data_IF_142164838475
#
_entry.id   IF_142164838475
#
_cell.length_a   1.000
_cell.length_b   1.000
_cell.length_c   1.000
_cell.angle_alpha   90.00
_cell.angle_beta   90.00
_cell.angle_gamma   90.00
#
_symmetry.space_group_name_H-M   'P 1'
#
loop_
_entity.id
_entity.type
_entity.pdbx_description
1 polymer ?
#
# COMPACT_ATOMS: atom_id res chain seq x y z
N UNK A 1 25.72 30.14 -30.16
CA UNK A 1 24.39 29.84 -28.90
C UNK A 1 23.97 31.50 -28.49
N UNK A 2 22.90 32.07 -28.82
CA UNK A 2 22.57 33.28 -28.40
C UNK A 2 21.14 33.01 -27.21
N UNK A 3 21.88 33.60 -25.97
CA UNK A 3 20.67 33.36 -25.20
C UNK A 3 19.95 34.60 -24.91
N UNK A 4 18.45 34.04 -24.92
CA UNK A 4 17.42 35.23 -24.59
C UNK A 4 16.83 34.65 -23.41
N UNK A 5 16.62 35.92 -22.25
CA UNK A 5 15.39 35.60 -21.24
C UNK A 5 14.45 36.74 -21.54
N UNK A 6 13.33 35.93 -20.50
CA UNK A 6 11.95 36.38 -20.44
C UNK A 6 11.67 37.07 -19.34
N UNK A 7 10.94 37.69 -18.98
CA UNK A 7 10.32 38.11 -17.38
C UNK A 7 8.49 37.97 -17.30
N UNK A 8 8.16 36.88 -18.53
CA UNK A 8 6.92 36.49 -18.10
C UNK A 8 6.47 34.82 -17.46
N UNK A 9 5.62 35.22 -16.85
CA UNK A 9 5.58 34.43 -15.44
C UNK A 9 5.06 32.82 -16.31
N UNK A 10 5.98 31.91 -16.85
CA UNK A 10 5.41 30.96 -16.93
C UNK A 10 5.68 29.43 -16.03
N UNK A 11 5.35 28.82 -15.60
CA UNK A 11 5.18 27.90 -14.53
C UNK A 11 5.44 26.61 -15.22
N UNK A 12 6.14 25.72 -14.88
CA UNK A 12 6.64 24.24 -15.58
C UNK A 12 5.80 23.04 -15.26
N UNK A 13 5.08 23.17 -14.39
CA UNK A 13 3.99 22.08 -13.81
C UNK A 13 2.81 22.13 -14.37
N UNK A 14 1.97 22.36 -15.52
CA UNK A 14 0.64 22.27 -15.33
C UNK A 14 -0.16 21.38 -15.71
N UNK A 15 0.31 20.61 -15.15
CA UNK A 15 -0.26 19.31 -15.26
C UNK A 15 -1.00 18.87 -13.49
N UNK A 16 -0.35 19.75 -12.94
CA UNK A 16 -1.09 19.92 -11.47
C UNK A 16 -1.74 20.50 -11.60
N UNK A 17 -2.58 21.61 -12.41
CA UNK A 17 -3.85 22.23 -12.35
C UNK A 17 -5.14 20.92 -12.25
N UNK A 18 -5.05 20.20 -13.63
CA UNK A 18 -5.62 18.85 -13.74
C UNK A 18 -6.03 17.80 -12.39
N UNK A 19 -4.66 18.07 -11.74
CA UNK A 19 -4.60 16.84 -10.44
C UNK A 19 -5.38 17.66 -9.48
N UNK A 20 -5.50 18.87 -9.49
CA UNK A 20 -5.63 19.94 -8.27
C UNK A 20 -6.91 19.96 -8.63
N UNK A 21 -7.90 19.66 -9.43
CA UNK A 21 -8.91 19.87 -9.94
C UNK A 21 -10.12 18.74 -9.96
N UNK A 22 -9.14 17.31 -10.16
CA UNK A 22 -9.72 15.95 -9.78
C UNK A 22 -9.94 15.86 -8.25
N UNK A 23 -9.00 16.01 -7.67
CA UNK A 23 -8.87 16.25 -6.39
C UNK A 23 -10.12 17.03 -5.66
N UNK A 24 -10.32 18.28 -5.88
CA UNK A 24 -11.57 18.82 -5.23
C UNK A 24 -12.64 18.46 -5.92
N UNK A 25 -13.14 17.81 -7.16
CA UNK A 25 -14.41 17.39 -7.81
C UNK A 25 -14.50 15.88 -6.68
N UNK A 26 -13.53 15.58 -6.55
CA UNK A 26 -13.96 14.22 -5.64
C UNK A 26 -13.94 14.51 -4.07
N UNK A 27 -13.87 16.10 -3.85
CA UNK A 27 -14.50 16.31 -2.69
C UNK A 27 -13.54 15.87 -1.29
N UNK A 28 -12.37 15.38 -1.76
CA UNK A 28 -11.53 15.06 -0.73
C UNK A 28 -11.06 15.97 0.36
N UNK A 29 -11.26 17.57 -0.01
CA UNK A 29 -11.42 18.57 0.92
C UNK A 29 -11.93 18.12 1.90
N UNK A 30 -12.82 17.41 1.87
CA UNK A 30 -14.94 17.54 2.84
C UNK A 30 -14.84 16.40 3.25
N UNK A 31 -14.18 15.54 2.82
CA UNK A 31 -14.08 13.74 3.39
C UNK A 31 -12.31 13.96 4.48
N UNK A 32 -11.84 14.59 4.27
CA UNK A 32 -10.62 14.85 4.97
C UNK A 32 -10.99 15.55 6.38
N UNK A 33 -11.55 16.73 6.23
CA UNK A 33 -12.48 17.25 7.66
C UNK A 33 -13.21 16.64 8.16
N UNK A 34 -14.45 15.26 7.44
CA UNK A 34 -15.08 14.37 8.18
C UNK A 34 -14.44 13.48 8.89
N UNK A 35 -13.25 13.29 8.68
CA UNK A 35 -12.43 12.28 9.80
C UNK A 35 -11.66 12.97 10.62
N UNK A 36 -10.83 13.97 10.25
CA UNK A 36 -9.97 14.80 10.86
C UNK A 36 -10.62 15.65 12.12
N UNK A 37 -11.48 16.75 11.23
CA UNK A 37 -11.93 17.46 11.77
C UNK A 37 -11.40 18.69 11.41
N UNK A 38 -11.54 19.91 12.23
CA UNK A 38 -11.26 21.25 11.76
C UNK A 38 -9.79 21.35 12.93
N UNK A 39 -8.64 21.77 12.06
CA UNK A 39 -8.11 22.47 12.70
C UNK A 39 -8.10 23.75 13.83
N UNK A 40 -7.94 24.14 15.27
CA UNK A 40 -8.14 24.94 15.56
C UNK A 40 -7.92 26.67 15.11
N UNK A 41 -9.15 27.31 15.28
CA UNK A 41 -9.26 28.26 14.41
C UNK A 41 -8.62 29.32 14.19
N UNK A 42 -7.14 29.67 15.01
CA UNK A 42 -5.86 30.18 15.05
C UNK A 42 -5.06 29.61 13.40
N UNK A 43 -5.20 28.35 12.83
CA UNK A 43 -4.71 28.07 12.43
C UNK A 43 -4.83 28.77 10.98
N UNK A 44 -3.73 28.58 9.84
CA UNK A 44 -4.18 29.29 8.55
C UNK A 44 -4.82 28.12 7.43
N UNK A 45 -4.13 26.88 8.05
CA UNK A 45 -3.92 25.49 6.64
C UNK A 45 -5.18 24.76 7.85
N UNK A 46 -5.80 24.12 6.63
CA UNK A 46 -6.45 22.82 6.89
C UNK A 46 -5.77 21.87 7.05
N UNK A 47 -6.52 20.46 7.96
CA UNK A 47 -5.93 19.33 7.32
C UNK A 47 -5.91 18.67 5.55
N UNK A 48 -6.76 19.34 4.88
CA UNK A 48 -6.61 18.98 3.55
C UNK A 48 -5.70 19.91 2.48
N UNK A 49 -5.64 20.97 3.17
CA UNK A 49 -4.38 21.80 2.44
C UNK A 49 -2.84 21.41 2.71
N UNK A 50 -2.79 20.92 3.96
CA UNK A 50 -1.21 20.15 4.19
C UNK A 50 -1.17 18.78 3.12
N UNK A 51 -2.82 17.85 3.59
CA UNK A 51 -2.22 16.69 2.68
C UNK A 51 -2.07 16.96 1.21
N UNK A 52 -2.88 18.01 0.82
CA UNK A 52 -2.59 18.47 -0.96
C UNK A 52 -1.17 18.63 -1.45
N UNK A 53 -1.27 19.57 -0.26
CA UNK A 53 0.81 20.19 -0.95
C UNK A 53 1.40 19.45 -0.78
N UNK A 54 1.35 18.15 0.02
CA UNK A 54 2.39 17.03 0.13
C UNK A 54 2.19 15.85 -0.83
N UNK A 55 1.15 15.73 -1.22
CA UNK A 55 0.77 15.16 -2.75
C UNK A 55 1.33 15.53 -3.93
N UNK A 56 0.57 17.04 -4.02
CA UNK A 56 0.99 17.80 -5.37
C UNK A 56 2.84 17.23 -5.42
N UNK A 57 3.23 17.99 -3.72
CA UNK A 57 4.95 17.77 -3.76
C UNK A 57 5.41 16.47 -4.55
N UNK A 58 5.12 15.46 -3.55
CA UNK A 58 5.26 13.97 -4.77
C UNK A 58 5.04 13.75 -6.24
N UNK A 59 3.79 14.38 -6.70
CA UNK A 59 3.33 14.38 -7.38
C UNK A 59 3.83 15.21 -8.69
N UNK A 60 4.75 15.96 -8.15
CA UNK A 60 5.23 17.13 -9.29
C UNK A 60 7.24 16.29 -8.99
N UNK A 61 7.55 15.55 -8.77
CA UNK A 61 8.43 15.02 -8.10
C UNK A 61 9.61 15.37 -7.25
N UNK A 62 9.27 16.23 -6.34
CA UNK A 62 9.59 16.35 -4.88
C UNK A 62 9.65 15.03 -3.93
N UNK A 63 10.53 15.19 -3.14
CA UNK A 63 11.09 13.77 -2.32
C UNK A 63 11.18 14.37 -0.52
N UNK A 64 11.15 15.61 -0.35
CA UNK A 64 11.54 16.01 0.83
C UNK A 64 10.12 17.42 0.98
N UNK A 65 9.75 17.57 2.10
CA UNK A 65 8.89 18.74 2.67
C UNK A 65 9.74 20.17 2.01
N UNK A 66 11.19 20.62 1.95
CA UNK A 66 11.84 21.74 2.08
C UNK A 66 11.90 22.04 0.34
N UNK A 67 10.97 20.86 -0.66
CA UNK A 67 11.43 21.01 -2.53
C UNK A 67 10.17 21.90 -2.71
N UNK A 68 9.24 22.30 -1.56
CA UNK A 68 8.25 23.16 -1.67
C UNK A 68 8.64 24.79 -2.24
N UNK A 69 9.94 25.00 -0.85
CA UNK A 69 10.27 26.07 -0.87
C UNK A 69 11.70 25.94 -1.78
N UNK A 70 12.12 25.73 -2.08
CA UNK A 70 13.43 25.59 -2.76
C UNK A 70 12.93 25.41 -4.27
N UNK A 71 12.21 24.77 -4.79
CA UNK A 71 11.51 24.12 -6.01
C UNK A 71 10.47 24.72 -6.64
N UNK A 72 9.43 24.45 -5.78
CA UNK A 72 7.70 24.31 -6.20
C UNK A 72 7.09 25.73 -5.75
N UNK A 73 7.65 26.77 -4.78
CA UNK A 73 6.49 27.24 -4.32
C UNK A 73 5.76 28.35 -5.69
N UNK A 74 7.00 28.85 -6.65
CA UNK A 74 6.35 29.59 -7.63
C UNK A 74 5.34 29.14 -8.11
N UNK A 75 5.34 27.89 -8.51
CA UNK A 75 4.53 26.99 -9.35
C UNK A 75 3.43 26.79 -8.52
N UNK A 76 3.34 26.45 -7.46
CA UNK A 76 2.18 26.29 -6.74
C UNK A 76 1.40 27.31 -6.24
N UNK A 77 1.94 28.52 -6.00
CA UNK A 77 1.18 29.87 -6.14
C UNK A 77 0.37 30.01 -7.41
N UNK A 78 0.90 29.44 -8.58
CA UNK A 78 0.07 29.72 -9.80
C UNK A 78 -1.35 28.65 -10.20
N UNK A 79 -0.98 27.32 -9.19
CA UNK A 79 -2.30 26.79 -8.97
C UNK A 79 -3.82 27.44 -8.03
N UNK A 80 -4.77 27.26 -9.12
CA UNK A 80 -5.80 28.20 -8.27
C UNK A 80 -6.38 27.66 -7.47
N UNK A 81 -6.52 28.16 -6.02
CA UNK A 81 -7.38 27.85 -4.50
C UNK A 81 -6.33 26.95 -3.78
N UNK A 82 -5.06 26.46 -4.03
CA UNK A 82 -3.98 25.85 -3.70
C UNK A 82 -3.10 26.67 -2.57
N UNK A 83 -3.42 26.88 -0.90
CA UNK A 83 -2.68 27.50 -0.49
C UNK A 83 -1.63 26.57 0.42
N UNK A 84 -0.34 27.49 -0.28
CA UNK A 84 1.07 26.93 -0.19
C UNK A 84 1.22 26.93 0.99
N UNK A 85 1.87 25.47 1.46
CA UNK A 85 2.23 25.81 3.13
C UNK A 85 3.70 25.46 2.95
N UNK A 86 4.05 25.96 4.37
CA UNK A 86 5.79 25.81 4.46
C UNK A 86 5.96 24.20 5.04
N UNK A 87 7.23 24.39 4.77
CA UNK A 87 8.41 23.14 4.93
C UNK A 87 7.42 22.93 6.84
N UNK A 88 7.73 23.63 7.38
CA UNK A 88 7.14 23.26 8.51
C UNK A 88 6.16 23.24 9.02
N UNK A 89 5.39 23.80 8.71
CA UNK A 89 3.92 23.38 8.67
C UNK A 89 3.33 22.16 8.32
N UNK A 90 3.95 21.69 7.10
CA UNK A 90 3.76 20.36 6.70
C UNK A 90 4.24 19.66 7.49
N UNK A 91 5.57 19.72 8.74
CA UNK A 91 5.93 18.67 9.26
C UNK A 91 5.01 19.00 10.58
N UNK A 92 5.09 19.96 11.04
CA UNK A 92 4.05 20.57 12.35
C UNK A 92 2.45 19.28 12.38
N UNK A 93 1.94 19.77 11.65
CA UNK A 93 0.67 19.07 11.35
C UNK A 93 0.45 17.69 11.07
N UNK A 94 1.50 17.16 10.37
CA UNK A 94 1.79 15.44 10.44
C UNK A 94 1.88 15.22 11.73
N UNK A 95 3.10 15.63 12.33
CA UNK A 95 3.58 14.95 14.07
C UNK A 95 2.29 15.34 14.56
N UNK A 96 1.86 16.30 14.50
CA UNK A 96 0.38 16.47 15.97
C UNK A 96 -0.75 15.68 15.22
N UNK A 97 -0.74 15.28 13.99
CA UNK A 97 -2.34 13.88 13.51
C UNK A 97 -1.41 12.99 14.45
N UNK A 98 -0.63 12.69 14.91
CA UNK A 98 0.43 11.04 15.91
C UNK A 98 -0.79 11.23 16.81
N UNK A 99 -0.93 9.94 16.61
CA UNK A 99 -1.86 9.21 18.01
C UNK A 99 -0.55 8.14 18.85
N UNK A 100 -1.15 8.00 20.35
CA UNK A 100 -0.43 7.67 20.99
C UNK A 100 0.12 5.97 20.35
N UNK A 101 1.33 5.69 20.68
CA UNK A 101 1.47 4.23 20.19
C UNK A 101 1.38 3.06 21.19
N UNK A 102 0.57 1.83 20.47
CA UNK A 102 0.70 0.88 21.84
C UNK A 102 1.64 0.27 21.93
N UNK A 103 2.06 0.08 23.49
CA UNK A 103 3.23 -0.74 24.12
C UNK A 103 2.82 -2.39 24.79
N UNK A 104 2.73 -3.14 24.45
CA UNK A 104 3.16 -4.43 24.91
C UNK A 104 4.52 -5.16 25.58
N UNK A 105 4.26 -5.28 26.63
CA UNK A 105 5.48 -6.27 27.25
C UNK A 105 5.45 -8.04 26.89
N UNK A 106 6.00 -8.48 26.42
CA UNK A 106 5.83 -10.23 26.61
C UNK A 106 6.54 -10.82 27.46
N UNK A 107 6.17 -11.62 27.89
CA UNK A 107 6.49 -12.51 28.80
C UNK A 107 8.12 -12.86 28.86
N UNK A 108 8.90 -12.34 27.99
CA UNK A 108 10.08 -12.16 28.23
C UNK A 108 11.04 -11.23 27.97
N UNK A 109 9.70 -9.73 28.48
CA UNK A 109 10.23 -8.55 29.06
C UNK A 109 10.51 -7.51 28.02
N UNK A 110 10.10 -8.36 26.74
CA UNK A 110 10.88 -7.41 25.34
C UNK A 110 9.64 -6.46 25.09
N UNK A 111 9.54 -5.25 25.03
CA UNK A 111 8.94 -4.14 24.79
C UNK A 111 8.47 -4.30 23.13
N UNK A 112 7.30 -4.52 22.94
CA UNK A 112 6.50 -4.44 21.72
C UNK A 112 5.70 -2.87 21.13
N UNK A 113 6.29 -2.30 20.17
CA UNK A 113 5.58 -1.38 19.92
C UNK A 113 4.76 -0.95 18.93
N UNK A 114 3.74 -0.99 18.91
CA UNK A 114 2.58 -0.79 17.69
C UNK A 114 2.00 0.69 17.93
N UNK A 115 2.08 1.16 15.98
CA UNK A 115 0.92 2.64 15.88
C UNK A 115 -0.02 2.23 14.90
N UNK A 116 -1.15 2.73 14.97
CA UNK A 116 -2.35 2.39 14.18
C UNK A 116 -3.01 3.86 14.30
N UNK A 117 -3.84 4.15 13.43
CA UNK A 117 -3.93 5.92 13.29
C UNK A 117 -5.57 5.26 12.60
N UNK A 118 -6.86 5.24 13.54
CA UNK A 118 -7.66 4.59 13.30
C UNK A 118 -8.76 5.41 12.26
N UNK A 119 -8.75 6.71 11.81
CA UNK A 119 -9.89 8.00 11.58
C UNK A 119 -8.97 8.29 9.93
N UNK A 120 -7.56 7.62 10.11
CA UNK A 120 -6.49 7.71 8.87
C UNK A 120 -7.04 6.66 7.61
N UNK A 121 -7.13 5.14 8.24
CA UNK A 121 -7.25 3.81 8.22
C UNK A 121 -8.85 4.41 7.49
N UNK A 122 -9.55 4.69 8.26
CA UNK A 122 -11.15 4.92 7.72
C UNK A 122 -11.16 5.96 7.10
N UNK A 123 -10.39 6.98 6.30
CA UNK A 123 -10.33 7.88 5.76
C UNK A 123 -9.70 7.63 4.03
N UNK A 124 -8.60 6.65 4.32
CA UNK A 124 -8.00 6.23 3.58
C UNK A 124 -9.59 4.87 2.56
N UNK A 125 -10.33 4.17 3.01
CA UNK A 125 -11.19 3.52 2.79
C UNK A 125 -12.49 4.10 2.00
N UNK A 126 -12.97 5.60 2.67
CA UNK A 126 -14.03 6.45 2.64
C UNK A 126 -13.06 7.16 0.61
N UNK A 127 -12.12 6.81 0.68
CA UNK A 127 -11.77 7.76 -0.44
C UNK A 127 -11.50 6.65 -1.54
N UNK A 128 -11.64 5.44 -1.31
CA UNK A 128 -11.24 4.20 -2.42
C UNK A 128 -12.83 4.16 -2.38
N UNK A 129 -13.49 4.37 -1.62
CA UNK A 129 -15.56 4.63 -2.09
C UNK A 129 -15.57 5.53 -2.66
N UNK A 130 -15.45 6.79 -2.53
CA UNK A 130 -15.63 7.89 -3.26
C UNK A 130 -15.02 8.06 -4.83
N UNK A 131 -13.36 7.14 -5.01
CA UNK A 131 -12.88 7.29 -6.42
C UNK A 131 -13.81 5.52 -6.94
N UNK A 132 -14.55 4.93 -6.49
CA UNK A 132 -15.49 3.84 -7.19
C UNK A 132 -14.51 2.71 -6.84
N UNK A 133 -13.11 2.31 -6.77
CA UNK A 133 -12.13 1.42 -6.68
C UNK A 133 -12.87 0.43 -5.89
N UNK A 134 -13.58 1.26 -4.54
CA UNK A 134 -14.27 -0.04 -3.87
C UNK A 134 -15.76 0.29 -3.67
N UNK A 135 -16.56 -0.54 -3.56
CA UNK A 135 -17.96 -0.70 -3.90
C UNK A 135 -18.57 -1.34 -2.35
N UNK A 136 -19.94 -0.91 -1.93
CA UNK A 136 -20.52 -1.53 -0.91
C UNK A 136 -21.36 -2.61 -1.46
N UNK A 137 -21.15 -3.27 -0.50
CA UNK A 137 -21.49 -4.86 -0.29
C UNK A 137 -21.00 -5.48 -1.67
N UNK A 138 -20.01 -5.25 -1.91
CA UNK A 138 -19.03 -5.84 -3.29
C UNK A 138 -18.08 -6.76 -2.22
N UNK A 139 -18.04 -7.92 -3.18
CA UNK A 139 -17.05 -9.04 -2.37
C UNK A 139 -15.68 -8.60 -3.04
N UNK A 140 -14.48 -8.77 -2.59
CA UNK A 140 -13.35 -8.38 -2.90
C UNK A 140 -12.18 -9.74 -2.63
N UNK A 141 -10.63 -9.59 -3.40
CA UNK A 141 -9.73 -10.46 -2.58
C UNK A 141 -8.84 -9.67 -1.78
N UNK A 142 -8.81 -10.24 -0.40
CA UNK A 142 -7.75 -9.61 0.45
C UNK A 142 -6.05 -9.97 0.37
N UNK A 143 -5.40 -9.12 0.97
CA UNK A 143 -3.85 -10.05 1.22
C UNK A 143 -3.45 -9.05 2.24
N UNK A 144 -2.79 -9.58 2.75
CA UNK A 144 -1.82 -8.97 4.02
C UNK A 144 -0.84 -9.40 3.93
N UNK A 145 0.07 -8.48 4.24
CA UNK A 145 1.68 -8.66 3.82
C UNK A 145 2.51 -7.46 4.98
N UNK A 146 3.81 -7.91 5.83
CA UNK A 146 5.01 -7.18 6.23
C UNK A 146 5.34 -6.58 5.50
N UNK A 147 5.91 -4.89 5.42
CA UNK A 147 7.35 -4.89 5.04
C UNK A 147 8.12 -4.01 5.84
N UNK A 148 9.28 -4.57 5.66
CA UNK A 148 10.60 -4.12 6.27
C UNK A 148 11.33 -3.00 5.94
N UNK A 149 10.95 -1.97 6.44
CA UNK A 149 11.49 -0.26 5.96
C UNK A 149 12.71 -0.13 6.98
N UNK A 150 13.80 -0.42 6.32
CA UNK A 150 15.22 -0.35 7.08
C UNK A 150 15.20 1.52 7.17
N UNK A 151 15.25 2.19 8.60
CA UNK A 151 15.98 3.48 9.48
C UNK A 151 16.21 3.36 10.24
N UNK A 152 16.94 4.76 10.40
CA UNK A 152 17.53 5.07 11.56
C UNK A 152 17.19 5.76 12.25
N UNK A 153 15.73 5.47 12.18
CA UNK A 153 14.84 7.02 13.35
C UNK A 153 15.07 6.94 14.95
N UNK A 154 15.23 7.52 16.10
CA UNK A 154 15.33 8.27 16.73
C UNK A 154 15.02 6.51 17.97
N UNK A 155 14.01 6.65 17.86
CA UNK A 155 13.00 5.02 18.54
C UNK A 155 12.81 3.77 17.79
N UNK A 156 13.55 3.63 16.37
CA UNK A 156 13.62 2.36 16.01
C UNK A 156 14.31 1.10 16.60
N UNK A 157 14.09 -0.04 16.24
CA UNK A 157 14.94 -0.94 17.25
C UNK A 157 15.01 -2.29 15.74
N UNK A 158 16.51 -2.74 16.28
CA UNK A 158 16.55 -3.96 15.53
C UNK A 158 15.82 -4.94 14.76
N UNK A 159 16.13 -5.17 14.23
CA UNK A 159 14.75 -6.61 13.40
C UNK A 159 15.56 -7.70 13.51
N UNK A 160 14.86 -8.91 13.14
CA UNK A 160 15.82 -10.18 12.67
C UNK A 160 16.19 -10.00 11.69
N UNK A 161 16.31 -8.93 10.46
CA UNK A 161 16.67 -8.61 9.31
C UNK A 161 17.94 -8.48 10.15
N UNK A 162 18.72 -8.11 11.32
CA UNK A 162 19.85 -7.31 11.70
C UNK A 162 19.94 -5.77 11.08
N UNK A 163 18.68 -5.47 10.88
CA UNK A 163 18.77 -3.83 10.40
C UNK A 163 17.80 -3.22 11.76
N UNK A 164 17.91 -2.00 11.66
CA UNK A 164 17.33 -1.20 12.36
C UNK A 164 16.05 -0.50 11.72
N UNK A 165 14.72 -0.36 11.86
CA UNK A 165 13.73 0.28 11.32
C UNK A 165 12.12 -0.06 11.83
N UNK A 166 11.41 0.33 10.83
CA UNK A 166 9.92 -0.58 10.92
C UNK A 166 9.43 -1.63 10.51
N UNK A 167 8.29 -2.20 10.93
CA UNK A 167 7.82 -3.60 10.08
C UNK A 167 6.85 -3.61 10.01
N UNK A 168 5.43 -2.81 9.40
CA UNK A 168 4.47 -2.31 9.12
C UNK A 168 3.32 -3.55 8.05
N UNK A 169 2.66 -4.07 9.20
CA UNK A 169 1.83 -4.51 8.55
C UNK A 169 0.73 -4.45 7.53
N UNK A 170 1.28 -4.61 6.45
CA UNK A 170 0.06 -3.32 5.05
C UNK A 170 -0.64 -4.43 4.43
N UNK A 171 -2.10 -3.83 4.71
CA UNK A 171 -3.31 -5.07 3.70
C UNK A 171 -3.65 -4.24 2.90
N UNK A 172 -4.12 -4.87 1.53
CA UNK A 172 -4.09 -4.45 0.21
C UNK A 172 -5.56 -5.35 -0.38
N UNK A 173 -6.47 -4.80 -1.09
CA UNK A 173 -6.95 -5.05 -2.02
C UNK A 173 -6.52 -4.63 -3.77
N UNK A 174 -6.45 -5.52 -4.52
CA UNK A 174 -5.88 -5.59 -5.72
C UNK A 174 -4.63 -5.00 -5.51
N UNK A 175 -4.70 -3.14 -6.36
CA UNK A 175 -3.09 -2.53 -5.96
C UNK A 175 -3.45 -1.62 -5.41
N UNK A 176 -4.15 -1.28 -4.28
CA UNK A 176 -4.43 -0.50 -3.49
C UNK A 176 -4.42 -1.01 -1.96
N UNK A 177 -3.47 -0.06 -1.63
CA UNK A 177 -3.30 -0.24 0.03
C UNK A 177 -4.62 0.31 0.57
N UNK A 178 -5.24 -0.57 1.37
CA UNK A 178 -6.49 -0.05 2.24
C UNK A 178 -6.18 -0.38 3.90
N UNK A 179 -5.42 -0.38 4.39
CA UNK A 179 -5.12 -0.39 5.92
C UNK A 179 -3.37 -0.78 6.05
N UNK A 180 -3.27 0.16 6.62
CA UNK A 180 -1.51 0.14 7.91
C UNK A 180 -1.43 0.55 9.11
N UNK A 181 -0.56 -0.69 9.48
CA UNK A 181 -0.71 -0.86 11.23
C UNK A 181 1.07 -0.55 11.22
N UNK A 182 1.86 0.52 11.99
CA UNK A 182 2.91 -0.03 12.06
C UNK A 182 3.64 -0.19 12.84
N UNK A 183 4.59 -0.63 13.07
CA UNK A 183 4.97 -1.42 14.61
C UNK A 183 6.77 -1.43 14.37
N UNK A 184 7.48 -1.64 15.28
CA UNK A 184 8.95 -1.47 15.21
C UNK A 184 9.46 -2.54 14.82
N UNK A 185 10.53 -2.83 14.38
CA UNK A 185 11.88 -3.50 14.17
C UNK A 185 11.59 -4.48 14.64
N UNK A 186 11.70 -4.64 16.31
CA UNK A 186 11.60 -6.13 17.13
C UNK A 186 10.52 -6.67 17.32
N UNK A 187 9.40 -6.23 16.36
CA UNK A 187 8.43 -6.62 17.53
C UNK A 187 8.08 -7.45 16.04
N UNK A 188 7.91 -8.92 16.38
CA UNK A 188 7.25 -10.02 15.25
C UNK A 188 6.23 -9.98 14.41
N UNK A 189 5.85 -10.75 13.56
CA UNK A 189 4.94 -10.52 12.19
C UNK A 189 3.99 -11.06 12.70
N UNK A 190 4.32 -12.21 13.93
CA UNK A 190 3.07 -12.84 14.36
C UNK A 190 2.15 -12.17 15.62
N UNK A 191 3.25 -11.77 16.29
CA UNK A 191 2.67 -10.90 17.31
C UNK A 191 1.78 -10.20 17.34
N UNK A 192 0.32 -10.40 17.96
CA UNK A 192 -0.53 -9.62 17.90
C UNK A 192 -1.56 -9.34 16.11
N UNK A 193 -0.84 -10.24 15.34
CA UNK A 193 -1.41 -10.44 14.08
C UNK A 193 -2.87 -10.64 14.13
N UNK A 194 -2.84 -11.09 14.70
CA UNK A 194 -4.61 -11.17 14.74
C UNK A 194 -5.24 -10.07 15.31
N UNK A 195 -4.87 -10.02 16.03
CA UNK A 195 -5.58 -8.69 16.73
C UNK A 195 -5.58 -7.31 15.15
N UNK A 196 -4.06 -7.02 14.55
CA UNK A 196 -4.17 -6.67 13.36
C UNK A 196 -5.46 -6.56 12.27
N UNK A 197 -5.35 -8.04 11.90
CA UNK A 197 -6.16 -8.34 11.53
C UNK A 197 -7.89 -8.01 11.69
N UNK A 198 -8.29 -8.85 12.28
CA UNK A 198 -9.83 -8.22 13.09
C UNK A 198 -10.14 -6.96 13.11
N UNK A 199 -9.13 -5.72 13.42
CA UNK A 199 -9.32 -4.80 12.86
C UNK A 199 -9.67 -4.21 11.82
N UNK A 200 -8.90 -4.55 11.01
CA UNK A 200 -8.96 -4.32 9.46
C UNK A 200 -10.28 -5.18 8.86
N UNK A 201 -10.75 -6.45 9.29
CA UNK A 201 -11.27 -6.72 8.51
C UNK A 201 -13.03 -6.03 9.55
N UNK A 202 -12.93 -5.83 10.32
CA UNK A 202 -13.87 -5.19 11.36
C UNK A 202 -14.23 -3.32 10.47
N UNK A 203 -12.91 -3.53 10.36
CA UNK A 203 -13.52 -1.60 9.71
C UNK A 203 -13.56 -1.99 7.90
N UNK A 204 -13.03 -2.03 7.60
CA UNK A 204 -14.31 -3.24 5.62
C UNK A 204 -15.71 -3.43 6.02
N UNK A 205 -16.11 -4.48 7.39
CA UNK A 205 -17.58 -4.21 7.69
C UNK A 205 -18.07 -3.56 7.73
N UNK A 206 -17.68 -2.94 8.84
CA UNK A 206 -18.20 -0.95 8.83
C UNK A 206 -18.79 -0.08 7.24
N UNK A 207 -17.97 -0.64 6.65
CA UNK A 207 -17.67 -0.23 5.73
C UNK A 207 -18.34 -0.92 4.08
N UNK A 208 -19.49 -1.76 4.77
CA UNK A 208 -20.19 -2.61 3.81
C UNK A 208 -19.31 -3.38 3.03
N UNK A 209 -17.33 -3.38 3.12
CA UNK A 209 -16.47 -3.98 1.61
C UNK A 209 -16.86 -5.52 2.07
N UNK A 210 -17.28 -6.75 1.52
CA UNK A 210 -17.10 -7.94 2.04
C UNK A 210 -15.39 -8.27 1.35
N UNK A 211 -15.33 -9.80 1.87
CA UNK A 211 -13.80 -10.34 1.75
C UNK A 211 -14.74 -11.82 1.20
N UNK A 212 -14.35 -12.09 -0.18
CA UNK A 212 -14.36 -13.26 -0.39
C UNK A 212 -13.15 -14.35 -0.38
N UNK A 213 -12.21 -13.78 -0.56
CA UNK A 213 -10.76 -14.72 -0.70
C UNK A 213 -9.38 -13.99 0.37
N UNK A 214 -8.78 -14.42 1.24
CA UNK A 214 -7.80 -14.19 2.10
C UNK A 214 -6.38 -14.82 1.77
N UNK A 215 -5.68 -13.80 1.06
CA UNK A 215 -4.25 -14.75 0.83
C UNK A 215 -3.47 -14.15 1.88
N UNK A 216 -2.30 -14.98 2.37
CA UNK A 216 -1.40 -14.63 3.92
C UNK A 216 -0.01 -15.66 3.58
N UNK A 217 1.06 -14.88 3.92
CA UNK A 217 2.19 -15.62 3.96
C UNK A 217 2.43 -16.54 5.43
N UNK A 218 3.77 -17.48 5.12
CA UNK A 218 3.95 -18.01 6.07
C UNK A 218 4.10 -17.76 7.63
N UNK A 219 4.65 -16.08 7.87
CA UNK A 219 4.49 -15.34 8.59
C UNK A 219 2.61 -15.30 9.38
N UNK A 220 1.82 -15.53 8.80
CA UNK A 220 0.27 -15.43 9.22
C UNK A 220 -0.18 -17.37 9.75
N UNK A 221 1.02 -17.66 9.79
CA UNK A 221 0.16 -19.59 10.09
C UNK A 221 0.32 -19.56 11.71
N UNK A 222 -0.86 -19.15 11.93
CA UNK A 222 -0.85 -19.37 13.49
C UNK A 222 -2.60 -19.80 13.86
N UNK A 223 -2.96 -20.56 14.49
CA UNK A 223 -4.31 -20.87 15.05
C UNK A 223 -5.23 -19.90 14.66
N UNK A 224 -5.03 -18.78 15.90
CA UNK A 224 -5.85 -17.18 15.90
C UNK A 224 -5.65 -16.79 14.90
N UNK A 225 -5.24 -16.21 14.02
CA UNK A 225 -4.90 -15.44 12.54
C UNK A 225 -5.74 -16.38 11.65
N UNK A 226 -5.84 -17.91 11.59
CA UNK A 226 -6.75 -18.69 10.35
C UNK A 226 -7.95 -18.39 11.02
N UNK A 227 -8.23 -18.42 12.84
CA UNK A 227 -9.20 -18.54 13.27
C UNK A 227 -10.47 -17.14 12.54
N UNK A 228 -9.31 -15.97 12.85
CA UNK A 228 -10.12 -14.90 12.43
C UNK A 228 -9.94 -14.59 10.54
N UNK A 229 -9.07 -14.96 9.88
CA UNK A 229 -9.51 -14.56 8.39
C UNK A 229 -10.69 -15.81 8.19
N UNK A 230 -10.98 -16.85 8.57
CA UNK A 230 -12.08 -17.52 8.30
C UNK A 230 -13.53 -17.21 8.60
N UNK A 231 -13.35 -16.68 9.62
CA UNK A 231 -14.48 -15.48 10.53
C UNK A 231 -15.00 -14.42 9.33
N UNK A 232 -13.58 -13.89 8.84
CA UNK A 232 -14.07 -12.39 7.78
C UNK A 232 -13.89 -12.72 6.16
N UNK A 233 -13.76 -13.95 5.84
CA UNK A 233 -13.65 -14.52 4.43
C UNK A 233 -14.34 -15.78 4.23
N UNK A 234 -14.94 -15.74 2.86
CA UNK A 234 -15.44 -17.36 2.70
C UNK A 234 -14.65 -17.98 2.28
N UNK A 235 -12.94 -17.93 1.64
CA UNK A 235 -12.21 -19.06 1.53
C UNK A 235 -10.88 -18.53 1.59
N UNK A 236 -9.87 -18.78 2.68
CA UNK A 236 -8.29 -18.76 2.64
C UNK A 236 -7.59 -19.27 2.09
N UNK A 237 -6.69 -18.78 2.08
CA UNK A 237 -4.76 -19.43 1.33
C UNK A 237 -3.65 -18.78 2.28
N UNK A 238 -3.55 -19.64 2.98
CA UNK A 238 -2.08 -19.26 3.88
C UNK A 238 -1.16 -20.10 3.76
N UNK A 239 0.12 -19.62 3.75
CA UNK A 239 1.49 -20.72 3.43
C UNK A 239 1.45 -21.40 4.76
N UNK A 240 1.54 -22.32 5.00
CA UNK A 240 1.84 -23.17 5.54
C UNK A 240 3.39 -23.33 6.08
N UNK A 241 3.51 -23.20 7.33
CA UNK A 241 4.97 -23.62 8.01
C UNK A 241 5.03 -24.84 8.09
N UNK A 242 6.31 -25.54 7.51
CA UNK A 242 6.93 -26.89 8.00
C UNK A 242 6.49 -27.58 9.03
N UNK A 243 5.97 -28.75 9.22
CA UNK A 243 6.76 -29.35 10.19
C UNK A 243 6.47 -30.94 9.94
N UNK A 244 7.09 -31.58 11.45
CA UNK A 244 7.28 -33.42 10.99
C UNK A 244 6.27 -34.02 10.63
N UNK A 245 5.40 -33.91 11.10
CA UNK A 245 4.05 -34.40 10.83
C UNK A 245 3.02 -34.13 9.28
N UNK A 246 3.00 -33.33 9.05
CA UNK A 246 2.83 -32.50 7.58
C UNK A 246 3.68 -32.92 6.86
N UNK A 247 4.76 -32.97 6.70
CA UNK A 247 6.60 -33.33 6.05
C UNK A 247 6.01 -34.86 5.60
N UNK A 248 5.64 -35.75 6.81
CA UNK A 248 5.75 -37.26 6.69
C UNK A 248 4.44 -37.77 5.92
N UNK A 249 3.22 -36.76 5.91
CA UNK A 249 1.95 -36.79 5.26
C UNK A 249 2.78 -36.67 3.53
N UNK A 250 3.03 -35.70 3.28
CA UNK A 250 3.52 -35.36 2.31
C UNK A 250 4.47 -36.36 1.67
N UNK A 251 5.55 -36.70 2.10
CA UNK A 251 6.27 -37.64 1.57
C UNK A 251 5.72 -39.27 1.90
N UNK A 252 4.82 -39.75 2.22
CA UNK A 252 3.82 -40.65 1.98
C UNK A 252 2.62 -40.77 0.54
N UNK A 253 2.71 -39.65 -0.15
CA UNK A 253 2.24 -38.93 -1.06
C UNK A 253 3.63 -39.89 -2.48
N UNK A 254 3.05 -40.95 -3.01
CA UNK A 254 3.19 -41.41 -4.26
C UNK A 254 2.91 -40.84 -5.52
N UNK A 255 1.65 -40.46 -5.73
CA UNK A 255 1.25 -39.92 -7.29
C UNK A 255 1.61 -38.44 -7.21
N UNK A 256 1.93 -37.92 -7.86
CA UNK A 256 2.19 -36.26 -8.14
C UNK A 256 1.99 -35.62 -9.56
N UNK A 257 1.32 -34.82 -9.75
CA UNK A 257 0.37 -34.72 -11.21
C UNK A 257 1.68 -33.38 -11.89
N UNK A 258 2.53 -33.53 -12.43
CA UNK A 258 2.87 -32.64 -13.36
C UNK A 258 1.52 -31.38 -13.65
N UNK A 259 1.85 -30.62 -13.43
CA UNK A 259 1.23 -28.95 -14.28
C UNK A 259 1.93 -28.02 -14.59
N UNK A 260 1.61 -26.94 -15.28
CA UNK A 260 2.64 -25.65 -15.75
C UNK A 260 2.04 -24.63 -15.37
N UNK A 261 2.47 -24.08 -13.92
CA UNK A 261 2.28 -22.83 -13.57
C UNK A 261 3.60 -22.07 -13.88
N UNK A 262 2.75 -21.21 -14.91
CA UNK A 262 3.57 -19.94 -15.91
C UNK A 262 4.49 -20.35 -17.17
N UNK A 263 5.47 -20.61 -16.95
CA UNK A 263 6.67 -21.36 -17.66
C UNK A 263 7.61 -22.34 -16.90
N UNK A 264 7.20 -22.87 -15.51
CA UNK A 264 7.53 -23.79 -15.31
C UNK A 264 6.85 -25.09 -15.20
N UNK A 265 7.31 -26.20 -15.15
CA UNK A 265 6.17 -27.85 -15.04
C UNK A 265 6.50 -27.82 -13.41
N UNK A 266 5.94 -27.80 -12.60
CA UNK A 266 5.69 -27.99 -11.40
C UNK A 266 4.83 -29.55 -10.92
N UNK A 267 5.82 -30.50 -10.02
CA UNK A 267 4.82 -31.43 -9.28
C UNK A 267 3.68 -31.04 -8.17
N UNK A 268 2.39 -31.64 -8.30
CA UNK A 268 1.70 -30.74 -7.05
C UNK A 268 0.70 -31.66 -6.48
N UNK A 269 0.40 -31.70 -5.70
CA UNK A 269 -0.83 -32.95 -4.78
C UNK A 269 -1.29 -31.58 -3.75
N UNK A 270 -2.82 -32.60 -3.64
CA UNK A 270 -3.60 -32.36 -2.72
C UNK A 270 -3.34 -33.31 -1.18
N UNK A 271 -3.09 -33.04 0.12
CA UNK A 271 -3.59 -33.69 1.44
C UNK A 271 -4.13 -32.97 2.24
N UNK A 272 -5.10 -33.66 3.36
CA UNK A 272 -5.92 -33.36 4.43
C UNK A 272 -5.45 -33.31 5.62
N UNK A 273 -4.89 -32.24 6.34
CA UNK A 273 -4.42 -32.09 7.98
C UNK A 273 -4.65 -31.48 8.45
N UNK A 274 -4.90 -31.62 10.11
CA UNK A 274 -5.59 -31.27 11.02
C UNK A 274 -4.06 -30.34 11.67
N UNK A 275 -3.95 -28.99 11.47
CA UNK A 275 -2.79 -28.14 12.43
C UNK A 275 -3.18 -28.21 13.28
N UNK A 276 -2.54 -27.55 14.20
CA UNK A 276 -2.24 -27.29 15.85
C UNK A 276 -2.84 -28.29 17.00
N UNK A 277 -3.17 -29.21 16.79
CA UNK A 277 -3.72 -30.32 17.41
C UNK A 277 -4.84 -29.83 17.91
N UNK A 278 -5.53 -29.14 16.34
CA UNK A 278 -7.19 -29.02 16.74
C UNK A 278 -7.85 -30.02 15.82
N UNK A 279 -9.09 -29.53 15.98
CA UNK A 279 -10.22 -30.35 15.43
C UNK A 279 -10.59 -30.40 13.68
N UNK A 280 -9.82 -29.35 13.31
CA UNK A 280 -10.68 -28.91 12.14
C UNK A 280 -9.39 -29.35 11.22
N UNK A 281 -9.65 -29.95 9.70
CA UNK A 281 -9.39 -30.67 8.93
C UNK A 281 -9.03 -29.41 7.60
N UNK A 282 -7.86 -29.24 6.98
CA UNK A 282 -8.01 -28.26 6.15
C UNK A 282 -6.95 -29.22 4.82
N UNK A 283 -7.23 -28.67 3.96
CA UNK A 283 -6.98 -28.94 2.78
C UNK A 283 -5.54 -28.36 2.07
N UNK A 284 -4.47 -28.63 2.31
CA UNK A 284 -3.22 -28.57 1.94
C UNK A 284 -2.70 -28.53 0.53
N UNK A 285 -2.58 -27.68 -0.21
CA UNK A 285 -2.12 -28.12 -1.87
C UNK A 285 -0.42 -27.73 -1.97
N UNK A 286 0.53 -29.11 -1.94
CA UNK A 286 1.41 -28.56 -2.03
C UNK A 286 2.09 -28.70 -3.48
N UNK A 287 3.22 -28.38 -3.65
CA UNK A 287 3.88 -28.00 -4.71
C UNK A 287 5.50 -28.17 -4.48
N UNK A 288 6.03 -28.98 -5.18
CA UNK A 288 7.41 -29.01 -5.52
C UNK A 288 8.05 -29.43 -6.58
N UNK A 289 9.48 -28.70 -6.18
CA UNK A 289 10.49 -28.50 -7.50
C UNK A 289 11.95 -28.73 -7.08
N UNK A 290 12.79 -29.32 -8.10
CA UNK A 290 14.15 -29.72 -7.88
C UNK A 290 15.02 -28.52 -7.43
N UNK A 291 15.17 -28.59 -6.56
CA UNK A 291 16.20 -28.00 -5.98
C UNK A 291 17.75 -28.35 -7.29
N UNK A 292 18.05 -26.55 -7.79
CA UNK A 292 19.04 -26.40 -8.09
C UNK A 292 20.39 -26.72 -7.95
N UNK A 293 20.37 -26.40 -6.61
CA UNK A 293 21.98 -26.89 -5.95
C UNK A 293 21.94 -28.37 -5.55
N UNK A 294 21.31 -29.52 -6.09
CA UNK A 294 21.13 -30.60 -5.68
C UNK A 294 21.22 -31.03 -3.62
N UNK A 295 21.37 -29.97 -2.93
CA UNK A 295 21.63 -29.99 -1.29
C UNK A 295 20.19 -30.97 -1.10
N UNK A 296 20.08 -32.21 -0.17
CA UNK A 296 19.37 -32.42 -0.04
C UNK A 296 18.74 -32.00 1.34
N UNK A 297 16.96 -31.31 1.33
CA UNK A 297 16.54 -31.06 2.50
C UNK A 297 16.16 -32.07 3.91
N UNK A 298 17.03 -31.16 4.76
CA UNK A 298 17.26 -32.04 6.11
C UNK A 298 15.41 -32.72 6.64
N UNK A 299 14.71 -31.77 6.06
CA UNK A 299 13.13 -32.21 6.50
C UNK A 299 12.22 -33.20 5.99
N UNK A 300 12.76 -33.23 4.70
CA UNK A 300 12.15 -34.19 3.60
C UNK A 300 13.16 -35.41 2.90
N UNK A 301 14.06 -34.56 3.17
CA UNK A 301 15.69 -36.48 3.00
C UNK A 301 15.49 -36.41 1.67
N UNK A 302 14.94 -35.38 0.48
CA UNK A 302 15.18 -35.42 -1.03
C UNK A 302 16.33 -34.34 -1.12
N UNK A 303 16.24 -33.98 -2.32
CA UNK A 303 16.33 -32.54 -2.63
C UNK A 303 15.26 -31.43 -3.80
N UNK A 304 14.01 -32.01 -2.95
CA UNK A 304 13.35 -30.91 -3.38
C UNK A 304 12.72 -29.59 -2.49
N UNK A 305 12.31 -28.58 -2.92
CA UNK A 305 11.81 -27.33 -2.32
C UNK A 305 10.19 -27.83 -2.29
N UNK A 306 9.79 -28.05 -1.55
CA UNK A 306 8.25 -28.25 -0.50
C UNK A 306 8.03 -27.00 -0.18
N UNK A 307 6.39 -26.78 -0.84
CA UNK A 307 5.56 -25.41 -1.09
C UNK A 307 3.92 -25.87 -0.50
N UNK A 308 3.91 -25.61 0.41
CA UNK A 308 2.21 -26.20 1.05
C UNK A 308 1.54 -24.67 1.32
N UNK A 309 0.52 -24.79 0.99
CA UNK A 309 -0.53 -23.58 1.26
C UNK A 309 -1.89 -24.22 1.92
N UNK A 310 -2.66 -23.79 3.05
CA UNK A 310 -3.21 -24.65 3.70
C UNK A 310 -4.32 -23.33 3.09
N UNK A 311 -5.63 -24.10 2.81
CA UNK A 311 -6.83 -23.63 2.32
C UNK A 311 -7.89 -24.41 2.41
N UNK A 312 -9.03 -23.87 2.60
CA UNK A 312 -10.51 -24.22 2.93
C UNK A 312 -11.01 -24.22 1.53
N UNK A 313 -10.60 -24.12 0.11
CA UNK A 313 -11.14 -24.12 -1.08
C UNK A 313 -11.18 -25.86 -1.48
N UNK A 314 -12.24 -26.04 -1.88
CA UNK A 314 -12.35 -27.53 -2.02
C UNK A 314 -12.87 -27.99 -3.58
N UNK A 315 -13.04 -26.81 -3.98
CA UNK A 315 -13.50 -26.79 -5.44
C UNK A 315 -12.64 -26.45 -6.55
N UNK A 316 -11.60 -25.59 -6.17
CA UNK A 316 -10.54 -25.45 -7.23
C UNK A 316 -8.97 -26.50 -7.49
N UNK A 317 -8.63 -26.72 -8.67
CA UNK A 317 -8.11 -28.17 -8.70
C UNK A 317 -6.09 -27.27 -8.81
N UNK A 318 -5.55 -28.09 -7.46
CA UNK A 318 -4.44 -27.92 -7.00
C UNK A 318 -3.57 -26.64 -7.68
N UNK A 319 -3.75 -26.44 -9.14
CA UNK A 319 -3.09 -25.86 -9.87
C UNK A 319 -3.40 -24.39 -9.92
N UNK A 320 -5.17 -24.45 -10.11
CA UNK A 320 -5.65 -22.87 -9.73
C UNK A 320 -5.25 -22.86 -8.48
N UNK A 321 -5.24 -23.44 -7.20
CA UNK A 321 -4.98 -22.92 -6.06
C UNK A 321 -3.26 -21.59 -5.99
N UNK A 322 -2.83 -22.84 -6.63
CA UNK A 322 -1.14 -22.25 -7.00
C UNK A 322 -0.93 -20.87 -7.71
N UNK A 323 -1.45 -20.85 -8.96
CA UNK A 323 -1.58 -20.01 -9.60
C UNK A 323 -2.43 -18.62 -8.88
N UNK A 324 -3.53 -18.86 -8.61
CA UNK A 324 -4.12 -17.74 -7.62
C UNK A 324 -3.20 -17.18 -6.52
N UNK A 325 -2.64 -18.03 -5.56
CA UNK A 325 -1.92 -17.93 -4.75
C UNK A 325 -0.83 -17.06 -5.04
N UNK A 326 0.05 -17.35 -6.32
CA UNK A 326 1.54 -16.56 -6.42
C UNK A 326 1.10 -15.82 -6.74
N UNK A 327 -0.21 -14.60 -7.50
CA UNK A 327 -0.83 -13.53 -7.57
C UNK A 327 -0.27 -12.39 -6.46
N UNK A 328 -0.43 -13.34 -5.16
CA UNK A 328 0.52 -12.52 -3.87
C UNK A 328 1.45 -11.49 -4.17
N UNK A 329 2.31 -12.43 -4.98
CA UNK A 329 3.77 -11.70 -5.45
C UNK A 329 3.54 -9.88 -5.89
N UNK A 330 2.36 -9.63 -6.83
CA UNK A 330 2.18 -8.66 -6.98
C UNK A 330 2.56 -7.45 -5.96
N UNK A 331 2.38 -7.29 -4.57
CA UNK A 331 2.58 -6.83 -3.08
C UNK A 331 4.19 -6.30 -3.16
N UNK A 332 5.03 -7.24 -3.75
CA UNK A 332 6.62 -6.72 -3.69
C UNK A 332 6.74 -5.35 -4.94
N UNK A 333 5.51 -5.43 -5.43
CA UNK A 333 5.59 -4.24 -6.88
C UNK A 333 4.57 -2.99 -6.30
N UNK A 334 3.86 -3.15 -5.20
CA UNK A 334 3.06 -2.05 -4.48
C UNK A 334 4.18 -1.44 -3.17
N UNK A 335 5.07 -2.22 -2.42
CA UNK A 335 6.02 -1.86 -1.70
C UNK A 335 7.19 -1.46 -2.70
N UNK A 336 7.63 -2.01 -3.88
CA UNK A 336 8.39 -0.98 -4.52
C UNK A 336 8.20 0.29 -4.52
N UNK A 337 6.79 0.39 -5.50
CA UNK A 337 6.65 1.74 -5.31
C UNK A 337 6.50 2.62 -4.15
N UNK A 338 5.77 2.02 -3.25
CA UNK A 338 5.63 2.96 -2.10
C UNK A 338 7.32 3.20 -1.06
N UNK A 339 8.59 2.64 -1.75
CA UNK A 339 9.70 2.72 -0.97
C UNK A 339 10.22 4.13 -2.21
N UNK A 340 10.16 3.67 -3.44
CA UNK A 340 10.85 5.03 -4.67
C UNK A 340 10.06 6.14 -5.05
N UNK A 341 8.95 5.77 -4.54
CA UNK A 341 7.86 6.73 -5.79
C UNK A 341 6.96 7.93 -4.39
N UNK A 342 7.01 6.90 -3.50
CA UNK A 342 5.79 7.38 -2.45
C UNK A 342 6.79 7.80 -0.97
N UNK A 343 8.18 7.50 -0.43
CA UNK A 343 8.68 8.31 0.35
C UNK A 343 8.47 7.16 1.64
N UNK A 344 8.38 6.01 1.48
CA UNK A 344 8.62 4.97 2.52
C UNK A 344 9.88 5.10 3.09
N UNK A 345 10.91 4.69 1.87
CA UNK A 345 12.47 4.79 2.16
C UNK A 345 13.00 6.17 3.10
N UNK A 346 12.00 7.12 2.41
CA UNK A 346 13.09 8.86 3.04
C UNK A 346 11.95 8.90 4.37
N UNK A 347 11.63 7.89 5.26
CA UNK A 347 10.93 8.78 6.46
C UNK A 347 11.43 9.86 7.20
N UNK A 348 10.44 11.02 7.19
CA UNK A 348 10.83 12.13 7.89
C UNK A 348 11.05 12.39 9.41
N UNK A 349 10.50 11.24 10.11
CA UNK A 349 10.18 11.35 11.70
C UNK A 349 10.78 10.81 12.26
N UNK A 350 11.23 11.21 13.33
CA UNK A 350 11.99 10.36 14.64
C UNK A 350 11.35 9.47 15.40
N UNK A 351 10.27 9.47 15.43
CA UNK A 351 9.04 8.59 16.07
C UNK A 351 8.10 7.76 15.52
N UNK A 352 7.58 6.29 15.64
CA UNK A 352 7.10 5.34 14.80
C UNK A 352 5.74 5.91 14.41
N UNK A 353 4.88 6.76 15.51
CA UNK A 353 3.59 7.15 15.40
C UNK A 353 3.19 8.48 14.78
N UNK A 354 4.59 9.19 14.39
CA UNK A 354 4.47 10.25 13.32
C UNK A 354 5.00 9.55 12.13
N UNK A 355 5.70 8.87 11.61
CA UNK A 355 6.12 7.64 10.64
C UNK A 355 4.85 7.20 9.89
N UNK A 356 3.74 7.15 10.89
CA UNK A 356 3.24 6.13 10.93
C UNK A 356 1.93 7.08 9.74
N UNK A 357 1.31 8.28 10.31
CA UNK A 357 0.19 9.23 9.72
C UNK A 357 1.65 9.14 8.26
N UNK A 358 2.53 9.86 8.23
CA UNK A 358 3.44 9.95 6.99
C UNK A 358 3.15 8.68 5.90
N UNK A 359 3.21 7.69 6.25
CA UNK A 359 3.05 6.58 5.73
C UNK A 359 1.26 5.96 5.67
N UNK A 360 0.17 6.51 5.90
CA UNK A 360 -0.68 6.48 5.91
C UNK A 360 -1.73 7.56 4.47
N UNK A 361 -0.50 9.08 4.91
CA UNK A 361 -1.28 9.94 3.63
C UNK A 361 -0.19 9.77 2.67
N UNK A 362 0.89 8.82 3.00
CA UNK A 362 1.65 8.66 1.57
C UNK A 362 0.79 7.53 0.33
N UNK A 363 0.11 6.51 1.39
CA UNK A 363 -0.52 5.26 1.23
C UNK A 363 -1.93 5.53 0.28
N UNK A 364 -2.49 7.03 0.70
CA UNK A 364 -3.69 7.34 0.01
C UNK A 364 -3.27 8.02 -1.19
N UNK A 365 -2.06 9.09 -1.12
CA UNK A 365 -1.52 9.84 -2.44
C UNK A 365 -1.50 8.70 -3.35
N UNK A 366 -0.62 7.30 -3.10
CA UNK A 366 -0.44 6.31 -4.34
C UNK A 366 -1.90 5.89 -4.99
N UNK A 367 -2.88 6.06 -3.69
CA UNK A 367 -4.25 5.26 -4.51
C UNK A 367 -4.53 6.26 -5.36
N UNK A 368 -5.18 7.67 -4.71
CA UNK A 368 -5.25 8.72 -5.75
C UNK A 368 -4.21 8.85 -6.92
N UNK A 369 -2.96 8.18 -7.37
CA UNK A 369 -2.09 8.27 -8.40
C UNK A 369 -2.63 7.35 -9.10
N UNK A 370 -2.78 5.98 -8.66
CA UNK A 370 -3.85 5.32 -9.42
C UNK A 370 -5.04 5.38 -10.03
N UNK A 371 -5.52 6.09 -9.39
CA UNK A 371 -7.09 6.93 -9.82
C UNK A 371 -6.82 7.50 -10.65
N UNK A 372 -5.68 8.84 -10.72
CA UNK A 372 -5.68 9.35 -11.66
C UNK A 372 -5.45 9.17 -13.37
N UNK A 373 -4.09 8.09 -12.66
CA UNK A 373 -4.11 7.46 -14.13
C UNK A 373 -4.90 6.79 -14.82
N UNK A 374 -6.03 6.32 -14.17
CA UNK A 374 -7.16 5.54 -14.76
C UNK A 374 -8.13 7.01 -15.43
N UNK A 375 -8.29 7.73 -14.92
CA UNK A 375 -9.50 9.09 -14.99
C UNK A 375 -8.52 9.69 -16.66
N UNK A 376 -7.36 9.71 -16.49
CA UNK A 376 -6.38 10.36 -18.18
C UNK A 376 -6.67 9.40 -18.57
N UNK A 377 -5.99 8.30 -18.76
CA UNK A 377 -5.71 7.31 -19.43
C UNK A 377 -7.11 6.81 -20.70
N UNK A 378 -8.34 7.18 -20.19
CA UNK A 378 -9.04 7.26 -21.03
C UNK A 378 -9.82 8.13 -21.90
N UNK A 379 -8.94 9.34 -21.34
CA UNK A 379 -9.32 10.63 -21.88
C UNK A 379 -7.99 11.08 -22.70
N UNK A 380 -6.91 10.63 -22.50
CA UNK A 380 -5.76 11.02 -23.77
C UNK A 380 -4.75 9.49 -24.12
N UNK A 381 -4.26 9.31 -24.72
CA UNK A 381 -3.56 8.55 -25.43
C UNK A 381 -2.21 8.60 -25.25
N UNK A 382 -1.80 9.60 -24.35
CA UNK A 382 -0.44 9.70 -23.76
C UNK A 382 0.00 9.27 -22.44
N UNK A 383 -1.33 8.69 -21.52
CA UNK A 383 -1.19 8.51 -20.12
C UNK A 383 -1.61 7.02 -20.43
N UNK A 384 -0.56 6.25 -19.71
CA UNK A 384 -1.33 4.62 -19.77
C UNK A 384 -1.69 4.79 -18.22
N UNK A 385 -1.99 3.48 -17.61
CA UNK A 385 -2.24 2.98 -16.41
C UNK A 385 -0.93 2.45 -15.80
N UNK A 386 -0.47 1.78 -16.54
CA UNK A 386 0.93 1.04 -16.45
C UNK A 386 2.36 2.20 -16.15
N UNK A 387 1.85 3.32 -16.28
CA UNK A 387 2.89 4.27 -15.88
C UNK A 387 3.60 4.64 -14.01
N UNK A 388 4.79 4.42 -13.89
CA UNK A 388 5.19 4.75 -12.99
C UNK A 388 5.25 6.10 -12.77
N UNK A 389 5.03 7.22 -11.25
CA UNK A 389 5.34 8.14 -11.00
C UNK A 389 6.22 9.17 -11.80
N UNK A 390 7.56 8.83 -11.64
CA UNK A 390 8.27 9.94 -13.00
C UNK A 390 8.03 9.87 -14.01
N UNK A 391 7.61 8.74 -14.88
CA UNK A 391 7.32 8.27 -15.79
C UNK A 391 5.75 9.50 -16.54
N UNK A 392 4.84 9.16 -15.58
CA UNK A 392 3.66 10.33 -15.34
C UNK A 392 4.20 11.38 -15.25
N UNK A 393 5.21 11.77 -14.53
CA UNK A 393 5.49 13.31 -14.22
C UNK A 393 6.02 13.82 -15.33
N UNK A 394 6.97 13.19 -16.18
CA UNK A 394 7.70 13.88 -17.37
C UNK A 394 6.46 13.54 -18.55
N UNK A 395 5.51 12.96 -18.39
CA UNK A 395 4.50 12.87 -19.76
C UNK A 395 3.14 13.95 -19.70
N UNK A 396 2.99 14.01 -18.41
CA UNK A 396 2.00 14.97 -18.15
C UNK A 396 2.27 15.97 -16.91
N UNK A 397 2.57 16.08 -16.10
CA UNK A 397 3.16 16.93 -15.27
C UNK A 397 3.74 18.09 -15.48
N UNK A 398 4.86 17.52 -15.73
CA UNK A 398 5.81 18.68 -16.76
C UNK A 398 5.29 18.79 -18.20
N UNK A 399 4.50 20.11 -18.15
CA UNK A 399 4.26 21.01 -18.99
C UNK A 399 4.29 22.95 -18.89
N UNK A 400 4.92 23.15 -19.67
CA UNK A 400 4.70 25.30 -19.61
C UNK A 400 3.22 25.23 -19.27
N UNK A 401 3.23 25.88 -18.50
CA UNK A 401 1.69 26.68 -18.22
C UNK A 401 1.91 28.33 -17.65
N UNK A 402 0.44 29.30 -18.08
CA UNK A 402 0.00 30.36 -17.87
C UNK A 402 -1.61 30.56 -17.71
N UNK A 403 -2.03 30.71 -16.39
CA UNK A 403 -3.05 31.17 -17.03
C UNK A 403 -3.37 32.67 -16.77
N UNK A 404 -4.31 33.05 -18.00
CA UNK A 404 -4.95 34.38 -18.76
C UNK A 404 -6.01 34.50 -18.34
N UNK A 405 -6.65 35.53 -18.19
CA UNK A 405 -7.95 36.34 -17.90
C UNK A 405 -8.40 36.79 -19.27
N UNK A 406 -9.63 36.46 -19.95
CA UNK A 406 -9.63 36.82 -21.42
C UNK A 406 -10.93 36.67 -21.47
N UNK A 407 -12.15 37.66 -21.88
CA UNK A 407 -13.20 37.68 -21.86
C UNK A 407 -14.20 36.93 -20.84
N UNK A 408 -13.75 37.05 -19.68
CA UNK A 408 -14.47 37.70 -18.50
C UNK A 408 -14.19 35.56 -18.07
N UNK A 409 -13.11 34.78 -18.44
CA UNK A 409 -13.44 33.50 -18.36
C UNK A 409 -11.22 33.50 -17.62
N UNK A 410 -11.12 32.29 -16.71
CA UNK A 410 -9.78 32.35 -16.57
C UNK A 410 -9.63 30.96 -17.35
N UNK A 411 -8.18 31.57 -18.07
CA UNK A 411 -8.11 30.34 -19.07
C UNK A 411 -6.35 29.45 -18.51
N UNK A 412 -6.69 28.43 -18.28
CA UNK A 412 -5.45 27.68 -18.52
C UNK A 412 -4.56 27.58 -20.09
N UNK A 413 -3.43 28.32 -20.06
CA UNK A 413 -2.74 28.25 -21.62
C UNK A 413 -1.76 27.30 -21.20
N UNK A 414 -1.70 25.95 -21.88
CA UNK A 414 -0.24 25.10 -22.12
C UNK A 414 0.48 25.34 -23.15
N UNK A 415 1.60 25.43 -22.96
CA UNK A 415 2.39 25.01 -24.25
C UNK A 415 2.42 24.19 -24.63
N UNK A 416 2.27 23.25 -25.45
CA UNK A 416 2.30 21.92 -25.49
C UNK A 416 1.73 21.37 -26.57
N UNK A 417 2.02 20.73 -27.94
CA UNK A 417 1.20 19.84 -28.95
C UNK A 417 0.66 18.53 -28.35
N UNK A 418 0.68 18.35 -27.19
CA UNK A 418 -0.43 17.02 -26.83
C UNK A 418 -1.57 17.72 -26.13
N UNK A 419 -2.80 16.61 -26.52
CA UNK A 419 -4.00 17.18 -26.25
C UNK A 419 -4.60 17.28 -25.33
N UNK A 420 -4.32 18.18 -24.20
CA UNK A 420 -4.54 18.54 -22.79
C UNK A 420 -5.95 18.75 -22.77
N UNK A 421 -7.04 19.40 -23.87
CA UNK A 421 -7.85 19.72 -24.08
C UNK A 421 -9.50 18.73 -24.04
N UNK A 422 -8.91 17.51 -24.38
CA UNK A 422 -9.36 16.64 -24.33
C UNK A 422 -9.93 16.00 -22.99
N UNK A 423 -8.85 16.23 -21.64
CA UNK A 423 -9.17 16.18 -20.06
C UNK A 423 -10.08 16.63 -19.89
N UNK A 424 -10.56 18.03 -20.44
CA UNK A 424 -11.85 18.71 -19.86
C UNK A 424 -13.05 18.22 -19.97
#
# INVERSE_FOLDING_TARGET
MKITTTTENISAYGGLNFISEIFNNLEFSSLIEKHLGQRPLQSKFSYSDVIKNLWMLFLAGGDCAEDIQEHLKSDFLQIPNLKVCSPDTIGHVLKNLAQSKEVHISNSGIEHQFSTHKKLNALNLDMLLKTRVLEVNKYYDFDFDHQFIPCEKYDSKKSYKMKRGYFPGVSTIGKHIIHIENRNGNTNVKYKQADTLKNVYSLLETKKVKINRSRMDCGSFSKEIIDVAEQYSEIIYIRAQRCAELSSQIRAVKNWKIVRIGLFDVEVCSVNYTPFKGDKNYRYVVSRERNKTGQTDLEFQDNFIYRAILTTDTDSSDQQVIEYYNLRGAAEKIFDEMNNDFGWKKLPFSFLEQNTVFMLVMAMCRNFFLHLLTVFSEKVSFVKTTYRLKKFIFRFVVVPFKWIYHSRQNILKLYTKKEYPLIV
#
